data_IF_391583640165
#
_entry.id   IF_391583640165
#
_cell.length_a   1.000
_cell.length_b   1.000
_cell.length_c   1.000
_cell.angle_alpha   90.00
_cell.angle_beta   90.00
_cell.angle_gamma   90.00
#
_symmetry.space_group_name_H-M   'P 1'
#
loop_
_entity.id
_entity.type
_entity.pdbx_description
1 polymer ?
#
# COMPACT_ATOMS: atom_id res chain seq x y z
N UNK A 1 9.27 7.43 -32.99
CA UNK A 1 8.73 7.60 -31.38
C UNK A 1 7.20 7.42 -31.08
N UNK A 2 6.30 7.36 -32.36
CA UNK A 2 4.76 6.99 -32.11
C UNK A 2 4.32 6.11 -31.85
N UNK A 3 4.98 4.84 -31.69
CA UNK A 3 4.93 3.81 -31.02
C UNK A 3 4.96 3.14 -29.84
N UNK A 4 5.51 3.83 -29.27
CA UNK A 4 5.59 4.01 -27.29
C UNK A 4 4.73 4.14 -26.90
N UNK A 5 4.27 5.47 -27.38
CA UNK A 5 3.01 6.18 -27.20
C UNK A 5 1.47 5.99 -27.09
N UNK A 6 1.48 4.91 -28.58
CA UNK A 6 0.20 4.24 -28.14
C UNK A 6 0.24 2.98 -27.72
N UNK A 7 0.88 2.30 -27.56
CA UNK A 7 1.25 1.36 -26.18
C UNK A 7 0.89 1.24 -24.72
N UNK A 8 1.02 2.60 -24.58
CA UNK A 8 1.19 2.86 -22.99
C UNK A 8 -0.64 3.19 -23.02
N UNK A 9 -1.38 3.92 -24.31
CA UNK A 9 -2.48 4.29 -23.88
C UNK A 9 -3.86 2.94 -23.88
N UNK A 10 -3.39 1.91 -25.04
CA UNK A 10 -4.16 0.33 -25.45
C UNK A 10 -3.51 -0.13 -23.84
N UNK A 11 -2.94 -0.12 -23.19
CA UNK A 11 -2.74 -0.77 -21.74
C UNK A 11 -3.17 0.15 -21.00
N UNK A 12 -3.26 1.24 -20.34
CA UNK A 12 -3.88 2.12 -19.57
C UNK A 12 -5.44 1.89 -19.89
N UNK A 13 -6.65 1.16 -20.62
CA UNK A 13 -7.47 1.09 -21.36
C UNK A 13 -8.13 0.05 -20.62
N UNK A 14 -7.25 -0.99 -21.06
CA UNK A 14 -7.20 -2.34 -21.23
C UNK A 14 -7.09 -2.51 -19.26
N UNK A 15 -6.41 -1.65 -18.72
CA UNK A 15 -6.36 -1.88 -16.86
C UNK A 15 -8.16 -1.71 -16.65
N UNK A 16 -8.45 -0.36 -16.88
CA UNK A 16 -9.77 0.39 -16.59
C UNK A 16 -10.50 -0.18 -17.35
N UNK A 17 -10.61 -1.64 -17.95
CA UNK A 17 -11.78 -2.31 -17.74
C UNK A 17 -11.95 -3.34 -17.13
N UNK A 18 -10.58 -3.59 -16.45
CA UNK A 18 -10.49 -4.58 -15.71
C UNK A 18 -11.55 -4.40 -14.12
N UNK A 19 -12.83 -4.90 -13.92
CA UNK A 19 -13.48 -5.41 -12.66
C UNK A 19 -12.96 -4.95 -11.66
N UNK A 20 -11.70 -4.96 -11.20
CA UNK A 20 -11.05 -5.18 -9.69
C UNK A 20 -10.32 -3.31 -9.93
N UNK A 21 -10.11 -3.27 -10.81
CA UNK A 21 -9.55 -1.66 -10.90
C UNK A 21 -10.71 -0.75 -10.35
N UNK A 22 -11.90 -0.68 -11.40
CA UNK A 22 -13.09 0.30 -10.66
C UNK A 22 -12.86 0.00 -9.55
N UNK A 23 -12.74 -1.05 -8.56
CA UNK A 23 -13.29 -1.49 -7.30
C UNK A 23 -11.95 -0.83 -6.60
N UNK A 24 -11.00 -0.89 -6.97
CA UNK A 24 -10.18 -0.76 -6.24
C UNK A 24 -9.33 0.74 -6.35
N UNK A 25 -9.61 1.31 -7.34
CA UNK A 25 -10.21 3.15 -7.63
C UNK A 25 -11.50 3.74 -6.57
N UNK A 26 -12.61 3.13 -6.63
CA UNK A 26 -13.37 3.45 -5.78
C UNK A 26 -13.14 3.58 -4.16
N UNK A 27 -12.29 2.64 -4.17
CA UNK A 27 -11.55 2.70 -2.15
C UNK A 27 -10.93 3.53 -2.01
N UNK A 28 -10.27 4.12 -3.11
CA UNK A 28 -8.95 5.21 -3.34
C UNK A 28 -9.53 6.68 -2.99
N UNK A 29 -11.05 6.52 -4.10
CA UNK A 29 -12.21 7.95 -3.23
C UNK A 29 -12.81 8.04 -2.38
N UNK A 30 -13.45 6.79 -1.62
CA UNK A 30 -13.53 6.57 0.08
C UNK A 30 -12.60 7.15 0.75
N UNK A 31 -11.65 6.44 0.62
CA UNK A 31 -10.55 7.05 1.50
C UNK A 31 -10.20 8.27 1.82
N UNK A 32 -9.96 8.80 0.89
CA UNK A 32 -9.57 10.03 0.68
C UNK A 32 -11.00 11.29 1.37
N UNK A 33 -12.11 11.18 0.83
CA UNK A 33 -13.39 10.92 1.28
C UNK A 33 -13.11 11.52 2.48
N UNK A 34 -13.24 10.26 3.08
CA UNK A 34 -13.12 10.00 4.66
C UNK A 34 -12.10 10.81 5.32
N UNK A 35 -10.75 10.97 5.10
CA UNK A 35 -9.89 11.86 5.05
C UNK A 35 -10.26 13.26 5.10
N UNK A 36 -10.79 13.45 4.69
CA UNK A 36 -11.11 15.13 4.02
C UNK A 36 -12.50 15.51 5.07
N UNK A 37 -13.53 14.66 5.32
CA UNK A 37 -14.44 14.55 6.24
C UNK A 37 -14.22 14.54 7.85
N UNK A 38 -13.06 13.33 8.30
CA UNK A 38 -12.45 13.94 9.11
C UNK A 38 -12.19 15.09 9.71
N UNK A 39 -10.76 15.52 8.29
CA UNK A 39 -10.24 16.68 8.63
C UNK A 39 -9.94 17.08 7.17
N UNK A 40 -10.96 18.92 7.74
CA UNK A 40 -10.98 19.80 5.82
C UNK A 40 -9.39 20.00 5.56
N UNK A 41 -8.28 20.14 6.57
CA UNK A 41 -7.53 20.51 6.41
C UNK A 41 -6.30 19.41 6.05
N UNK A 42 -6.41 18.48 5.64
CA UNK A 42 -5.69 17.23 5.85
C UNK A 42 -4.61 17.49 4.61
N UNK A 43 -3.21 17.01 4.88
CA UNK A 43 -2.47 16.77 3.40
C UNK A 43 -2.40 15.39 3.76
N UNK A 44 -2.55 15.04 2.27
CA UNK A 44 -2.36 13.37 1.74
C UNK A 44 -1.05 13.03 0.98
N UNK A 45 -0.62 12.89 1.10
CA UNK A 45 0.49 11.66 0.07
C UNK A 45 0.16 10.36 0.06
N UNK A 46 -0.35 9.97 -1.02
CA UNK A 46 -0.32 8.81 -1.68
C UNK A 46 1.29 8.04 -2.24
N UNK A 47 1.51 7.31 -1.99
CA UNK A 47 2.33 6.17 -1.98
C UNK A 47 2.40 4.97 -3.01
N UNK A 48 2.94 4.94 -3.93
CA UNK A 48 3.39 3.80 -4.78
C UNK A 48 4.77 2.89 -4.34
N UNK A 49 4.92 1.81 -4.03
CA UNK A 49 6.34 1.30 -4.29
C UNK A 49 6.66 0.87 -5.40
N UNK A 50 7.45 1.25 -5.89
CA UNK A 50 8.58 1.12 -6.70
C UNK A 50 8.46 -0.29 -7.02
N UNK A 51 8.05 -1.00 -8.72
CA UNK A 51 8.34 -2.22 -9.09
C UNK A 51 9.73 -2.38 -9.33
N UNK A 52 10.13 -3.76 -9.42
CA UNK A 52 11.59 -3.81 -10.24
C UNK A 52 11.67 -3.32 -11.62
N UNK A 53 12.43 -3.05 -12.24
CA UNK A 53 12.44 -2.45 -13.89
C UNK A 53 12.41 -3.70 -14.72
N UNK A 54 12.38 -5.11 -13.78
CA UNK A 54 12.10 -6.17 -14.61
C UNK A 54 10.63 -6.51 -15.16
N UNK A 55 10.71 -5.76 -16.66
CA UNK A 55 9.96 -5.66 -17.62
C UNK A 55 8.50 -6.90 -17.27
N UNK A 56 8.61 -8.01 -16.64
CA UNK A 56 8.05 -9.03 -16.67
C UNK A 56 7.03 -9.26 -15.84
N UNK A 57 7.43 -8.51 -14.14
CA UNK A 57 6.27 -8.75 -13.39
C UNK A 57 6.20 -7.31 -12.96
N UNK A 58 6.28 -6.19 -13.11
CA UNK A 58 5.95 -5.11 -12.72
C UNK A 58 5.32 -4.03 -13.87
N UNK A 59 4.73 -4.95 -15.25
CA UNK A 59 3.83 -3.83 -15.93
C UNK A 59 2.94 -3.93 -15.31
N UNK A 60 1.97 -4.01 -14.93
CA UNK A 60 0.68 -3.86 -14.43
C UNK A 60 0.55 -2.76 -13.38
N UNK A 61 1.59 -3.10 -12.55
CA UNK A 61 1.55 -2.14 -11.12
C UNK A 61 2.13 -0.96 -11.69
N UNK A 62 2.84 -0.76 -12.78
CA UNK A 62 3.50 0.60 -13.45
C UNK A 62 1.74 1.61 -14.21
N UNK A 63 1.39 0.58 -14.66
CA UNK A 63 0.15 0.96 -15.44
C UNK A 63 -0.59 1.70 -14.23
N UNK A 64 -0.95 0.79 -13.31
CA UNK A 64 -1.85 1.00 -12.49
C UNK A 64 -2.15 2.36 -12.20
N UNK A 65 -0.49 2.48 -11.78
CA UNK A 65 0.03 3.70 -10.86
C UNK A 65 -0.31 4.83 -11.27
N UNK A 66 -0.15 5.18 -12.78
CA UNK A 66 -0.39 6.29 -14.08
C UNK A 66 -1.64 6.34 -13.95
N UNK A 67 -2.35 5.24 -14.36
CA UNK A 67 -3.88 5.31 -14.23
C UNK A 67 -4.49 5.75 -12.92
N UNK A 68 -4.30 5.66 -11.75
CA UNK A 68 -5.18 6.24 -10.28
C UNK A 68 -4.98 7.43 -10.43
N UNK A 69 -3.13 7.96 -10.40
CA UNK A 69 -3.23 9.53 -10.75
C UNK A 69 -3.97 10.20 -11.73
N UNK A 70 -3.93 9.78 -13.15
CA UNK A 70 -5.01 10.54 -13.69
C UNK A 70 -6.57 10.41 -13.24
N UNK A 71 -7.26 9.22 -12.99
CA UNK A 71 -8.54 9.30 -12.47
C UNK A 71 -8.51 9.81 -11.04
N UNK A 72 -7.76 9.98 -10.46
CA UNK A 72 -8.06 11.03 -9.49
C UNK A 72 -7.99 12.57 -9.96
N UNK A 73 -7.33 12.24 -10.58
CA UNK A 73 -7.50 14.11 -11.26
C UNK A 73 -8.21 14.56 -11.70
N UNK A 74 -9.22 13.17 -12.82
CA UNK A 74 -9.74 13.95 -13.26
C UNK A 74 -11.50 14.16 -12.03
N UNK A 75 -11.09 13.03 -11.34
CA UNK A 75 -12.53 13.59 -9.82
C UNK A 75 -12.30 14.72 -9.09
N UNK A 76 -11.07 14.98 -9.35
CA UNK A 76 -10.65 16.41 -8.56
C UNK A 76 -11.29 17.70 -9.91
N UNK A 77 -11.17 17.33 -11.55
CA UNK A 77 -11.60 18.30 -12.06
C UNK A 77 -13.17 18.14 -12.21
N UNK A 78 -13.68 16.93 -11.95
CA UNK A 78 -15.00 17.02 -12.17
C UNK A 78 -16.02 17.74 -10.91
N UNK A 79 -14.90 17.80 -9.51
CA UNK A 79 -15.42 18.14 -8.51
C UNK A 79 -16.36 16.83 -7.64
N UNK A 80 -15.62 15.83 -7.93
CA UNK A 80 -16.09 14.64 -7.09
C UNK A 80 -15.76 14.46 -5.60
N UNK A 81 -13.85 14.88 -6.03
CA UNK A 81 -12.65 15.04 -4.93
C UNK A 81 -12.79 16.51 -4.73
N UNK A 82 -12.10 17.18 -3.38
CA UNK A 82 -11.83 18.19 -3.16
C UNK A 82 -10.54 18.07 -2.55
N UNK A 83 -9.80 17.13 -2.09
CA UNK A 83 -8.91 16.67 -1.71
C UNK A 83 -7.47 16.22 -2.68
N UNK A 84 -7.27 17.23 -2.74
CA UNK A 84 -5.86 16.97 -3.54
C UNK A 84 -4.62 15.90 -2.93
N UNK A 85 -4.14 14.83 -3.45
CA UNK A 85 -3.18 13.96 -2.83
C UNK A 85 -1.97 14.73 -3.17
N UNK A 86 -0.52 14.44 -2.62
CA UNK A 86 0.97 14.27 -3.38
C UNK A 86 0.78 13.30 -3.83
N UNK A 87 1.12 13.09 -5.30
CA UNK A 87 1.72 11.70 -5.26
C UNK A 87 3.12 11.41 -5.39
N UNK A 88 3.25 10.12 -4.74
CA UNK A 88 5.05 9.52 -5.06
C UNK A 88 5.40 7.97 -5.06
N UNK A 89 6.21 7.83 -6.13
CA UNK A 89 6.45 6.85 -6.01
C UNK A 89 8.18 6.21 -5.46
N UNK A 90 8.39 5.23 -4.19
CA UNK A 90 9.44 5.41 -4.07
C UNK A 90 9.66 3.73 -3.93
N UNK A 91 11.23 3.47 -3.22
CA UNK A 91 11.66 2.41 -3.44
C UNK A 91 11.43 1.72 -1.77
N UNK A 92 11.17 0.28 -1.74
CA UNK A 92 10.60 -0.25 -0.42
C UNK A 92 11.75 0.26 0.59
N UNK A 93 12.62 0.20 0.44
CA UNK A 93 13.95 0.85 1.52
C UNK A 93 13.61 2.07 2.08
N UNK A 94 12.64 2.85 1.12
CA UNK A 94 12.73 4.57 1.55
C UNK A 94 11.12 4.68 2.28
N UNK A 95 10.45 3.47 2.26
CA UNK A 95 9.29 3.64 2.66
C UNK A 95 9.33 4.10 4.40
N UNK A 96 10.31 3.70 5.20
CA UNK A 96 10.19 3.52 6.47
C UNK A 96 10.63 5.57 6.78
N UNK A 97 11.57 5.74 6.32
CA UNK A 97 11.86 7.20 6.27
C UNK A 97 11.05 8.43 5.55
N UNK A 98 10.05 7.92 4.78
CA UNK A 98 9.00 8.59 3.97
C UNK A 98 7.62 8.62 5.35
N UNK A 99 7.79 7.41 6.17
CA UNK A 99 6.58 7.53 7.04
C UNK A 99 7.21 8.89 8.23
N UNK A 100 7.74 8.93 8.63
CA UNK A 100 8.15 10.09 9.76
C UNK A 100 8.13 11.49 8.74
N UNK A 101 7.05 11.48 7.47
CA UNK A 101 6.79 12.82 7.06
C UNK A 101 5.15 13.13 7.70
N UNK A 102 4.83 12.33 8.55
CA UNK A 102 3.48 12.28 9.08
C UNK A 102 4.05 12.79 10.64
N UNK A 103 4.99 12.56 11.39
CA UNK A 103 5.31 13.58 12.55
C UNK A 103 5.65 14.75 12.40
N UNK A 104 6.04 15.35 11.45
CA UNK A 104 6.29 16.49 11.38
C UNK A 104 5.00 17.43 11.20
N UNK A 105 3.81 17.02 10.71
CA UNK A 105 2.85 18.11 11.25
C UNK A 105 1.25 17.25 11.46
N UNK A 106 0.61 17.63 12.58
CA UNK A 106 -0.37 16.98 13.22
C UNK A 106 -1.79 16.54 11.80
N UNK A 107 -1.73 17.18 10.83
CA UNK A 107 -2.64 17.10 9.57
C UNK A 107 -2.39 15.94 8.44
N UNK A 108 -1.08 15.48 8.50
CA UNK A 108 -0.22 14.82 7.48
C UNK A 108 -1.25 12.75 7.49
N UNK A 109 -1.51 12.56 6.63
CA UNK A 109 -1.64 11.25 6.16
C UNK A 109 -1.02 10.61 5.34
N UNK A 110 -0.24 9.44 5.61
CA UNK A 110 0.12 8.79 4.10
C UNK A 110 -1.37 7.51 3.80
N UNK A 111 -0.89 7.38 2.58
CA UNK A 111 -1.93 6.00 1.91
C UNK A 111 -1.29 5.78 0.99
N UNK A 112 -0.74 4.40 1.29
CA UNK A 112 0.34 3.25 0.41
C UNK A 112 -0.98 2.99 -0.12
N UNK A 113 -1.29 3.06 -1.22
CA UNK A 113 -2.07 2.54 -2.55
C UNK A 113 -1.77 1.72 -3.69
N UNK A 114 -0.15 1.54 -3.49
CA UNK A 114 0.28 0.80 -4.70
C UNK A 114 1.25 -0.07 -4.28
N UNK A 115 1.49 -1.79 -4.35
CA UNK A 115 2.39 -2.14 -3.97
C UNK A 115 2.54 -3.33 -4.67
N UNK A 116 3.74 -3.49 -5.49
CA UNK A 116 3.55 -5.13 -6.40
C UNK A 116 3.79 -6.04 -5.55
N UNK A 117 3.52 -7.06 -6.05
CA UNK A 117 3.28 -9.02 -5.33
C UNK A 117 4.72 -9.28 -4.79
N UNK A 118 5.63 -8.60 -5.79
CA UNK A 118 7.20 -8.82 -6.37
C UNK A 118 8.04 -8.20 -6.21
N UNK A 119 9.47 -7.93 -6.22
CA UNK A 119 10.16 -7.80 -6.23
C UNK A 119 11.35 -8.66 -6.60
N UNK A 120 11.97 -8.38 -7.71
CA UNK A 120 12.92 -9.58 -7.90
C UNK A 120 12.72 -11.05 -7.57
N UNK A 121 13.04 -11.78 -6.95
CA UNK A 121 12.53 -12.72 -6.05
C UNK A 121 11.90 -13.09 -5.36
N UNK A 122 11.58 -11.98 -4.52
CA UNK A 122 10.79 -11.59 -3.31
C UNK A 122 9.38 -11.20 -3.21
N UNK A 123 8.18 -12.26 -2.89
CA UNK A 123 7.15 -12.63 -2.92
C UNK A 123 6.90 -11.98 -1.98
N UNK A 124 7.83 -11.56 -0.27
CA UNK A 124 6.54 -10.99 0.57
C UNK A 124 6.58 -9.84 0.55
N UNK A 125 6.76 -8.47 -0.31
CA UNK A 125 6.61 -7.32 -0.08
C UNK A 125 6.13 -6.86 -0.08
N UNK A 126 4.51 -7.13 0.17
CA UNK A 126 3.13 -6.62 0.47
C UNK A 126 2.80 -6.74 2.09
N UNK A 127 4.03 -8.31 2.43
CA UNK A 127 3.69 -8.61 4.18
C UNK A 127 4.73 -7.63 4.70
N UNK A 128 5.31 -7.54 4.37
CA UNK A 128 6.57 -6.37 4.51
C UNK A 128 6.53 -4.64 4.58
N UNK A 129 4.84 -4.28 3.54
CA UNK A 129 4.80 -3.34 3.82
C UNK A 129 4.12 -3.20 5.06
N UNK A 130 2.67 -4.17 5.17
CA UNK A 130 2.18 -3.91 6.49
C UNK A 130 3.25 -3.89 7.67
N UNK A 131 4.20 -4.58 7.80
CA UNK A 131 5.42 -4.90 8.73
C UNK A 131 5.69 -3.49 9.28
N UNK A 132 6.31 -2.87 8.12
CA UNK A 132 6.64 -1.31 7.88
C UNK A 132 5.62 -0.15 8.75
N UNK A 133 4.57 -0.19 8.22
CA UNK A 133 3.12 0.61 8.41
C UNK A 133 2.98 0.74 9.77
N UNK A 134 2.99 -0.67 10.54
CA UNK A 134 2.70 -1.03 11.60
C UNK A 134 3.06 -0.37 12.80
N UNK A 135 1.80 0.31 13.93
CA UNK A 135 2.04 0.87 14.30
C UNK A 135 2.04 2.49 14.42
N UNK A 136 2.22 2.33 12.99
CA UNK A 136 2.00 4.11 12.78
C UNK A 136 0.35 4.56 12.49
N UNK A 137 0.02 5.15 13.48
CA UNK A 137 -1.83 5.88 13.17
C UNK A 137 -2.12 6.76 12.37
N UNK A 138 -1.12 7.34 11.01
CA UNK A 138 -1.55 7.92 10.11
C UNK A 138 -1.31 7.60 8.93
N UNK A 139 -1.25 6.19 8.79
CA UNK A 139 -1.24 5.51 7.69
C UNK A 139 -2.28 4.48 7.23
N UNK A 140 -2.75 4.60 5.93
CA UNK A 140 -3.65 4.14 5.46
C UNK A 140 -3.09 3.21 4.36
N UNK A 141 -3.26 1.47 4.69
CA UNK A 141 -3.13 1.13 3.49
C UNK A 141 -4.60 0.39 2.65
N UNK A 142 -4.39 0.93 1.65
CA UNK A 142 -4.89 0.45 0.47
C UNK A 142 -4.86 -0.31 -0.69
N UNK A 143 -3.91 -0.76 -1.21
CA UNK A 143 -3.87 -1.55 -2.04
C UNK A 143 -3.85 -2.54 -2.45
N UNK A 144 -4.39 -3.35 -3.41
CA UNK A 144 -5.11 -4.78 -4.01
C UNK A 144 -4.23 -5.65 -3.48
N UNK A 145 -5.16 -6.42 -3.08
CA UNK A 145 -4.01 -7.97 -2.69
C UNK A 145 -5.04 -8.84 -3.36
N UNK A 146 -4.37 -10.10 -4.16
CA UNK A 146 -4.64 -11.23 -4.46
C UNK A 146 -5.51 -11.94 -3.18
N UNK A 147 -6.76 -13.01 -3.05
CA UNK A 147 -7.29 -13.05 -2.34
C UNK A 147 -7.87 -12.48 -1.07
N UNK A 148 -8.49 -11.74 -1.19
CA UNK A 148 -9.26 -10.91 -0.42
C UNK A 148 -10.25 -11.24 -0.66
N UNK A 149 -11.10 -11.22 0.30
CA UNK A 149 -12.93 -11.82 0.07
C UNK A 149 -13.90 -11.08 -0.85
N UNK A 150 -13.13 -9.80 -1.15
CA UNK A 150 -13.65 -8.66 -2.61
C UNK A 150 -13.28 -10.35 -3.90
N UNK A 151 -12.05 -10.19 -4.17
CA UNK A 151 -11.67 -11.41 -5.09
C UNK A 151 -12.33 -13.04 -4.90
N UNK A 152 -12.55 -13.14 -4.08
CA UNK A 152 -13.29 -14.55 -3.76
C UNK A 152 -14.58 -14.59 -4.54
N UNK A 153 -15.53 -13.05 -4.36
CA UNK A 153 -17.12 -13.18 -4.60
C UNK A 153 -17.01 -13.11 -6.26
N UNK A 154 -15.97 -12.90 -6.80
CA UNK A 154 -15.80 -12.71 -7.99
C UNK A 154 -15.52 -13.87 -8.85
N UNK A 155 -14.80 -14.54 -8.19
CA UNK A 155 -14.62 -16.16 -8.26
C UNK A 155 -15.64 -17.47 -8.61
N UNK A 156 -16.79 -16.57 -7.53
CA UNK A 156 -17.87 -16.83 -7.38
C UNK A 156 -19.47 -16.53 -7.85
N UNK A 157 -18.69 -14.93 -8.57
CA UNK A 157 -19.76 -14.70 -9.86
C UNK A 157 -19.72 -15.06 -11.40
N UNK A 158 -18.45 -15.63 -11.25
CA UNK A 158 -18.15 -15.88 -12.99
C UNK A 158 -18.62 -17.81 -13.01
N UNK A 159 -18.86 -18.20 -11.86
CA UNK A 159 -19.28 -19.59 -12.07
C UNK A 159 -20.97 -19.79 -11.64
N UNK A 160 -21.75 -19.10 -11.98
CA UNK A 160 -22.92 -18.82 -11.56
C UNK A 160 -24.19 -18.75 -12.75
N UNK A 161 -23.01 -18.92 -13.92
CA UNK A 161 -24.05 -18.69 -15.52
C UNK A 161 -24.44 -20.06 -15.82
N UNK A 162 -25.09 -20.74 -14.74
CA UNK A 162 -25.79 -22.03 -14.91
C UNK A 162 -27.10 -22.22 -13.97
N UNK A 163 -28.06 -21.89 -14.31
CA UNK A 163 -29.51 -22.60 -13.18
C UNK A 163 -30.10 -21.71 -12.24
N UNK A 164 -30.88 -20.67 -12.63
CA UNK A 164 -31.77 -20.30 -11.96
C UNK A 164 -33.12 -21.60 -11.90
N UNK A 165 -32.97 -22.19 -10.46
CA UNK A 165 -34.04 -23.05 -9.82
C UNK A 165 -34.21 -22.32 -8.43
N UNK A 166 -35.09 -22.17 -8.05
CA UNK A 166 -35.75 -21.69 -6.67
C UNK A 166 -35.70 -22.95 -5.52
N UNK A 167 -36.30 -22.04 -4.87
CA UNK A 167 -37.11 -22.98 -2.78
C UNK A 167 -35.47 -22.07 -2.25
N UNK A 168 -35.85 -21.37 -0.94
CA UNK A 168 -37.22 -21.50 -0.27
C UNK A 168 -36.89 -22.24 0.97
N UNK A 169 -35.90 -21.70 2.11
CA UNK A 169 -36.37 -21.82 3.39
C UNK A 169 -35.41 -21.07 4.25
N UNK A 170 -36.21 -19.96 5.20
CA UNK A 170 -35.51 -19.64 6.30
C UNK A 170 -35.15 -20.53 7.43
N UNK A 171 -33.64 -20.57 7.74
CA UNK A 171 -32.90 -21.41 8.71
C UNK A 171 -32.53 -20.73 9.82
N UNK A 172 -33.16 -20.04 10.68
CA UNK A 172 -32.30 -19.59 12.02
C UNK A 172 -31.34 -20.19 12.70
N UNK A 173 -30.01 -19.61 12.42
CA UNK A 173 -28.59 -20.00 13.11
C UNK A 173 -28.69 -19.55 14.21
N UNK A 174 -28.44 -19.98 15.36
CA UNK A 174 -28.20 -19.58 16.75
C UNK A 174 -27.06 -19.32 17.07
N UNK A 175 -26.73 -18.56 18.19
CA UNK A 175 -25.44 -17.14 18.45
C UNK A 175 -24.74 -18.39 19.12
N UNK A 176 -23.25 -17.89 18.54
CA UNK A 176 -21.97 -18.20 19.21
C UNK A 176 -21.83 -17.96 20.17
N UNK A 177 -20.88 -19.17 21.03
CA UNK A 177 -20.43 -18.52 21.85
C UNK A 177 -19.20 -17.74 21.89
N UNK A 178 -18.67 -16.75 23.02
CA UNK A 178 -17.46 -16.48 23.45
C UNK A 178 -16.80 -16.70 23.95
N UNK A 179 -15.41 -17.00 23.74
CA UNK A 179 -13.89 -17.22 24.60
C UNK A 179 -13.54 -16.43 25.56
N UNK A 180 -13.71 -17.04 26.66
CA UNK A 180 -12.97 -16.61 27.91
C UNK A 180 -11.59 -16.35 27.57
N UNK A 181 -11.11 -15.35 27.92
CA UNK A 181 -10.02 -13.83 28.22
C UNK A 181 -8.94 -14.39 29.56
N UNK A 182 -8.50 -15.71 29.61
CA UNK A 182 -7.11 -15.95 30.57
C UNK A 182 -6.11 -14.23 30.09
N UNK A 183 -5.42 -14.13 31.76
CA UNK A 183 -4.61 -13.27 31.85
C UNK A 183 -3.16 -14.15 31.93
N UNK A 184 -2.19 -14.28 31.11
CA UNK A 184 -0.84 -14.88 31.08
C UNK A 184 0.09 -13.98 31.36
N UNK A 185 0.68 -13.66 33.19
CA UNK A 185 1.88 -13.28 33.33
C UNK A 185 3.03 -13.97 33.36
N UNK A 186 4.17 -13.09 32.63
CA UNK A 186 5.21 -13.84 33.31
C UNK A 186 6.29 -14.34 32.40
N UNK A 187 7.58 -13.50 31.88
CA UNK A 187 8.25 -13.56 31.12
C UNK A 187 9.48 -12.83 30.73
N UNK A 188 10.30 -12.79 32.06
CA UNK A 188 11.25 -11.39 31.69
C UNK A 188 12.28 -11.44 31.53
N UNK A 189 13.14 -10.83 30.71
CA UNK A 189 14.52 -10.98 30.96
C UNK A 189 15.50 -12.06 29.84
N UNK A 190 15.68 -11.94 28.51
CA UNK A 190 16.62 -12.72 27.82
C UNK A 190 16.95 -12.07 26.73
N UNK A 191 16.77 -11.04 25.62
CA UNK A 191 16.39 -10.69 24.71
C UNK A 191 17.11 -8.66 24.38
N UNK A 192 17.69 -8.33 25.74
CA UNK A 192 18.06 -6.94 25.72
C UNK A 192 19.44 -6.78 24.99
N UNK A 193 20.24 -8.29 25.46
CA UNK A 193 21.53 -8.17 24.97
C UNK A 193 22.22 -8.30 23.61
N UNK A 194 21.19 -9.11 22.78
CA UNK A 194 21.19 -9.46 21.28
C UNK A 194 21.03 -8.25 20.60
N UNK A 195 20.09 -6.95 20.84
CA UNK A 195 19.62 -5.86 20.36
C UNK A 195 20.78 -4.69 20.45
N UNK A 196 21.38 -4.92 21.91
CA UNK A 196 22.37 -3.93 22.26
C UNK A 196 23.59 -4.07 21.06
N UNK A 197 23.99 -5.54 20.73
CA UNK A 197 25.37 -5.65 20.01
C UNK A 197 24.87 -5.46 18.69
N UNK A 198 23.79 -5.14 17.74
CA UNK A 198 23.68 -4.61 16.56
C UNK A 198 23.51 -3.73 16.45
N UNK A 199 22.95 -2.85 17.81
CA UNK A 199 22.94 -1.12 17.71
C UNK A 199 24.35 -0.71 17.65
N UNK A 200 25.22 -1.25 18.62
CA UNK A 200 26.49 -0.85 18.81
C UNK A 200 27.56 -1.07 17.05
N UNK A 201 26.87 -1.71 16.33
CA UNK A 201 27.93 -2.64 15.09
C UNK A 201 27.53 -1.02 14.08
N UNK A 202 26.14 -1.14 14.05
CA UNK A 202 25.51 -0.18 12.95
C UNK A 202 26.01 0.99 13.10
N UNK A 203 26.01 2.02 14.18
CA UNK A 203 26.95 3.13 15.34
C UNK A 203 28.52 2.83 14.36
N UNK A 204 29.16 1.84 14.89
CA UNK A 204 30.64 1.87 13.81
C UNK A 204 31.14 1.93 12.90
N UNK A 205 29.85 1.49 11.90
CA UNK A 205 29.78 1.55 10.44
C UNK A 205 29.74 2.85 10.02
N UNK A 206 28.40 3.55 10.75
CA UNK A 206 28.10 4.61 10.24
C UNK A 206 29.43 5.67 10.33
N UNK A 207 30.29 5.74 11.30
CA UNK A 207 31.10 6.64 11.77
C UNK A 207 32.28 6.21 10.88
N UNK A 208 32.63 5.02 10.58
CA UNK A 208 33.92 5.12 9.29
C UNK A 208 33.24 5.69 7.95
N UNK A 209 32.03 5.42 7.43
CA UNK A 209 31.18 6.13 6.16
C UNK A 209 31.63 7.75 6.07
N UNK A 210 31.08 7.96 7.20
CA UNK A 210 31.33 9.74 7.46
C UNK A 210 33.23 10.39 7.51
N UNK A 211 33.94 9.21 7.88
CA UNK A 211 35.36 9.19 7.72
C UNK A 211 35.58 9.57 6.47
N UNK A 212 35.36 8.31 5.91
CA UNK A 212 35.79 8.32 4.41
C UNK A 212 35.34 9.20 3.68
N UNK A 213 33.87 9.48 3.65
CA UNK A 213 33.60 11.14 2.77
C UNK A 213 33.62 12.47 3.38
N UNK A 214 34.07 12.65 4.21
CA UNK A 214 35.03 13.79 4.29
C UNK A 214 36.82 14.12 4.07
N UNK A 215 37.60 12.84 4.08
CA UNK A 215 38.45 12.20 2.45
C UNK A 215 38.49 12.72 1.81
N UNK A 216 37.16 12.07 0.64
CA UNK A 216 36.72 12.42 -0.12
C UNK A 216 36.61 13.86 -0.68
N UNK A 217 36.38 14.81 0.35
CA UNK A 217 35.67 16.24 0.15
C UNK A 217 37.32 16.73 0.21
N UNK A 218 38.68 16.53 0.53
CA UNK A 218 39.77 17.10 1.26
C UNK A 218 40.44 16.91 -0.22
N UNK A 219 40.12 15.95 -1.48
CA UNK A 219 40.64 15.90 -2.54
C UNK A 219 41.01 16.21 -3.74
N UNK A 220 39.70 17.17 -3.76
CA UNK A 220 38.75 17.94 -4.45
C UNK A 220 39.26 19.48 -4.80
#
# INVERSE_FOLDING_TARGET
MARLYTAQNDDNEELRNEAWYMRYFGAQEVCLKNLQRKNRDVQVKMIGIQPDIHRKFGKRTRVEWICLQEDINKSLLNGTLSLRPKFQIIALEDLRPELEWVNNKPNRVIVVCSCPSQIGTDKTIMDQVDRICEGVDKVEITFSRAGNSTSELFENMHIGGAGVRGGGAAEASAPSPQPNSTPVSGGGSAKTAAVEAIESEMAAEMAKSKKDFKRLKQLK
#
